data_IF_497765335957
#
_entry.id   IF_497765335957
#
_cell.length_a   1.000
_cell.length_b   1.000
_cell.length_c   1.000
_cell.angle_alpha   90.00
_cell.angle_beta   90.00
_cell.angle_gamma   90.00
#
_symmetry.space_group_name_H-M   'P 1'
#
loop_
_entity.id
_entity.type
_entity.pdbx_description
1 polymer ?
#
# COMPACT_ATOMS: atom_id res chain seq x y z
N UNK A 1 -5.36 -18.80 -0.92
CA UNK A 1 -5.27 -17.47 -1.41
C UNK A 1 -3.75 -16.50 -0.78
N UNK A 2 -2.84 -17.34 -1.81
CA UNK A 2 -1.52 -16.57 -1.89
C UNK A 2 -1.00 -15.76 -3.10
N UNK A 3 -1.94 -16.08 -4.55
CA UNK A 3 -1.83 -14.99 -5.30
C UNK A 3 -1.48 -13.66 -5.11
N UNK A 4 -1.98 -12.75 -4.09
CA UNK A 4 -1.63 -11.36 -3.69
C UNK A 4 -0.26 -10.98 -3.08
N UNK A 5 0.07 -12.20 -2.01
CA UNK A 5 1.45 -11.76 -1.28
C UNK A 5 2.29 -12.50 -2.60
N UNK A 6 2.41 -13.34 -3.51
CA UNK A 6 3.04 -13.77 -4.38
C UNK A 6 3.40 -12.65 -5.50
N UNK A 7 2.65 -11.90 -5.54
CA UNK A 7 2.34 -10.63 -6.71
C UNK A 7 3.61 -9.59 -6.12
N UNK A 8 3.10 -9.19 -4.82
CA UNK A 8 3.32 -8.67 -3.82
C UNK A 8 5.38 -8.39 -3.74
N UNK A 9 5.48 -10.14 -3.34
CA UNK A 9 7.04 -10.60 -3.62
C UNK A 9 7.38 -10.40 -4.74
N UNK A 10 6.65 -10.47 -6.03
CA UNK A 10 7.68 -10.37 -7.36
C UNK A 10 7.47 -9.32 -8.16
N UNK A 11 6.59 -8.53 -7.37
CA UNK A 11 6.94 -6.73 -7.39
C UNK A 11 8.27 -6.42 -6.21
N UNK A 12 8.67 -6.79 -5.35
CA UNK A 12 9.56 -6.35 -4.49
C UNK A 12 10.66 -6.46 -5.32
N UNK A 13 10.57 -7.72 -5.91
CA UNK A 13 12.11 -8.26 -6.80
C UNK A 13 12.42 -7.53 -8.07
N UNK A 14 11.23 -7.30 -8.53
CA UNK A 14 11.16 -6.42 -9.76
C UNK A 14 11.94 -4.52 -8.93
N UNK A 15 11.09 -4.40 -8.35
CA UNK A 15 11.74 -2.97 -7.67
C UNK A 15 13.43 -2.80 -7.31
N UNK A 16 14.13 -4.54 -7.05
CA UNK A 16 15.64 -4.45 -6.50
C UNK A 16 15.91 -4.79 -7.73
N UNK A 17 16.02 -4.69 -9.11
CA UNK A 17 16.23 -4.63 -10.18
C UNK A 17 16.65 -3.22 -10.33
N UNK A 18 16.38 -2.51 -9.70
CA UNK A 18 16.12 -0.88 -9.82
C UNK A 18 15.85 -0.36 -11.35
N UNK A 19 14.18 -0.66 -11.88
CA UNK A 19 13.69 0.11 -12.64
C UNK A 19 13.59 1.54 -13.04
N UNK A 20 13.21 1.81 -14.39
CA UNK A 20 12.58 3.18 -14.06
C UNK A 20 11.69 3.73 -13.26
N UNK A 21 12.17 5.12 -12.37
CA UNK A 21 11.17 5.28 -11.46
C UNK A 21 9.73 5.78 -12.15
N UNK A 22 9.55 5.92 -13.25
CA UNK A 22 8.32 6.32 -13.32
C UNK A 22 7.62 5.20 -14.23
N UNK A 23 8.08 3.90 -14.37
CA UNK A 23 7.55 2.65 -14.16
C UNK A 23 7.27 1.77 -13.31
N UNK A 24 8.25 1.99 -12.09
CA UNK A 24 7.79 1.59 -10.95
C UNK A 24 6.98 2.33 -9.79
N UNK A 25 6.75 4.02 -9.96
CA UNK A 25 5.47 4.29 -9.85
C UNK A 25 4.10 3.49 -10.10
N UNK A 26 4.38 4.05 -11.80
CA UNK A 26 3.00 3.32 -11.91
C UNK A 26 2.44 1.72 -11.91
N UNK A 27 3.54 1.06 -11.21
CA UNK A 27 3.12 -0.06 -10.47
C UNK A 27 2.42 -0.14 -9.08
N UNK A 28 3.37 1.08 -8.34
CA UNK A 28 3.21 1.03 -6.90
C UNK A 28 1.75 1.86 -6.66
N UNK A 29 1.35 3.35 -7.46
CA UNK A 29 0.43 3.43 -6.98
C UNK A 29 -0.91 2.98 -7.11
N UNK A 30 -0.93 2.12 -8.00
CA UNK A 30 -2.97 1.32 -7.83
C UNK A 30 -2.84 1.30 -5.88
N UNK A 31 -1.71 0.73 -5.77
CA UNK A 31 -1.37 -0.74 -4.78
C UNK A 31 -1.58 0.55 -3.55
N UNK A 32 -1.52 1.71 -3.74
CA UNK A 32 -1.99 2.75 -2.31
C UNK A 32 -2.58 3.84 -2.23
N UNK A 33 -3.35 3.04 -3.40
CA UNK A 33 -4.84 4.50 -3.53
C UNK A 33 -5.24 4.23 -2.33
N UNK A 34 -6.09 5.46 -1.69
CA UNK A 34 -6.49 5.91 -0.56
C UNK A 34 -8.07 5.68 -0.49
N UNK A 35 -8.68 4.60 -1.56
CA UNK A 35 -9.89 3.91 -1.10
C UNK A 35 -10.04 2.58 -1.52
N UNK A 36 -9.01 2.14 -2.41
CA UNK A 36 -8.62 0.54 -3.07
C UNK A 36 -7.53 -0.03 -2.46
N UNK A 37 -6.65 0.72 -2.10
CA UNK A 37 -5.40 0.01 -2.18
C UNK A 37 -5.02 -0.86 -0.94
N UNK A 38 -3.91 -1.91 -0.88
CA UNK A 38 -3.76 -2.97 -0.64
C UNK A 38 -4.00 -2.26 1.43
N UNK A 39 -3.44 -1.01 1.80
CA UNK A 39 -3.80 -0.83 3.23
C UNK A 39 -5.31 -0.79 3.63
N UNK A 40 -6.02 -0.05 2.64
CA UNK A 40 -7.37 0.13 2.64
C UNK A 40 -8.24 -1.48 2.80
N UNK A 41 -7.98 -2.29 1.69
CA UNK A 41 -8.18 -4.09 1.54
C UNK A 41 -8.12 -4.54 2.84
N UNK A 42 -6.78 -4.38 3.67
CA UNK A 42 -6.57 -5.17 4.77
C UNK A 42 -7.06 -4.38 5.95
N UNK A 43 -7.15 -3.21 6.05
CA UNK A 43 -7.99 -2.81 7.16
C UNK A 43 -9.31 -3.61 7.18
N UNK A 44 -10.32 -3.45 5.81
CA UNK A 44 -11.39 -4.36 5.87
C UNK A 44 -11.52 -5.60 6.06
N UNK A 45 -10.30 -6.31 6.03
CA UNK A 45 -10.05 -7.72 6.04
C UNK A 45 -9.54 -7.67 7.99
N UNK A 46 -9.14 -7.19 8.80
CA UNK A 46 -8.80 -7.00 9.99
C UNK A 46 -10.17 -6.79 10.31
N UNK A 47 -11.01 -5.35 10.30
CA UNK A 47 -12.39 -5.65 10.98
C UNK A 47 -12.93 -6.35 10.62
N UNK A 48 -13.10 -7.41 9.39
CA UNK A 48 -14.08 -8.40 9.07
C UNK A 48 -13.45 -9.65 10.03
N UNK A 49 -12.30 -9.43 10.92
CA UNK A 49 -11.64 -10.61 11.19
C UNK A 49 -12.32 -10.04 12.62
N UNK A 50 -12.15 -9.16 12.93
CA UNK A 50 -12.48 -8.46 14.68
C UNK A 50 -14.24 -9.10 14.71
N UNK A 51 -14.97 -8.44 13.63
CA UNK A 51 -16.57 -9.16 14.03
C UNK A 51 -16.48 -10.58 13.81
N UNK A 52 -15.47 -11.05 13.02
CA UNK A 52 -16.32 -12.70 12.82
C UNK A 52 -15.53 -13.32 14.19
N UNK A 53 -15.10 -12.73 15.20
CA UNK A 53 -14.34 -13.11 16.10
C UNK A 53 -15.55 -12.72 17.52
N UNK A 54 -16.03 -11.62 17.31
CA UNK A 54 -16.74 -11.17 17.93
C UNK A 54 -17.96 -12.06 17.82
N UNK A 55 -18.49 -12.18 17.09
CA UNK A 55 -19.69 -13.01 16.37
C UNK A 55 -19.75 -13.95 16.62
N UNK A 56 -18.41 -15.32 16.82
CA UNK A 56 -18.40 -16.56 16.85
C UNK A 56 -18.96 -17.34 18.13
N UNK A 57 -20.01 -17.92 18.20
CA UNK A 57 -21.04 -18.44 19.19
C UNK A 57 -19.25 -19.39 20.23
N UNK A 58 -18.76 -19.49 19.76
CA UNK A 58 -17.67 -20.67 20.45
C UNK A 58 -16.20 -19.72 20.80
N UNK A 59 -16.23 -18.18 20.67
CA UNK A 59 -15.31 -17.32 21.00
C UNK A 59 -15.60 -16.70 22.76
N UNK A 60 -14.67 -17.34 23.62
CA UNK A 60 -14.70 -17.06 24.81
C UNK A 60 -15.25 -15.39 25.29
N UNK A 61 -15.81 -15.33 25.91
CA UNK A 61 -16.54 -13.54 26.22
C UNK A 61 -15.33 -13.17 27.56
N UNK A 62 -14.21 -13.39 27.11
CA UNK A 62 -13.33 -12.96 28.63
C UNK A 62 -12.48 -10.97 27.78
N UNK A 63 -12.30 -10.32 29.00
CA UNK A 63 -11.61 -9.24 29.43
C UNK A 63 -10.22 -9.50 27.90
N UNK A 64 -9.30 -10.37 27.50
CA UNK A 64 -8.57 -10.73 27.08
C UNK A 64 -8.98 -10.89 25.28
N UNK A 65 -10.13 -11.72 25.07
CA UNK A 65 -10.66 -11.33 24.16
C UNK A 65 -11.29 -10.30 23.45
N UNK A 66 -11.69 -9.11 24.12
CA UNK A 66 -11.98 -8.03 23.90
C UNK A 66 -10.89 -6.96 23.79
N UNK A 67 -9.87 -7.18 24.36
CA UNK A 67 -8.93 -6.50 23.94
C UNK A 67 -7.71 -6.70 22.56
N UNK A 68 -8.23 -7.68 22.44
CA UNK A 68 -7.80 -8.65 21.18
C UNK A 68 -8.47 -8.33 19.85
N UNK A 69 -9.83 -8.14 20.01
CA UNK A 69 -10.66 -7.57 19.00
C UNK A 69 -10.33 -5.72 18.74
N UNK A 70 -10.18 -5.28 19.89
CA UNK A 70 -10.00 -3.67 20.02
C UNK A 70 -8.31 -3.66 19.25
N UNK A 71 -7.45 -4.50 19.54
CA UNK A 71 -6.30 -4.49 18.84
C UNK A 71 -6.28 -4.23 16.98
N UNK A 72 -6.94 -5.10 16.91
CA UNK A 72 -7.29 -5.78 15.51
C UNK A 72 -7.97 -4.74 14.61
N UNK A 73 -8.85 -4.01 15.34
CA UNK A 73 -9.58 -2.52 15.01
C UNK A 73 -8.70 -1.52 15.04
N UNK A 74 -7.62 -1.26 15.99
CA UNK A 74 -6.83 -0.05 16.04
C UNK A 74 -5.88 -0.64 14.91
N UNK A 75 -5.07 -1.85 14.75
CA UNK A 75 -4.53 -1.98 13.86
C UNK A 75 -5.10 -1.64 12.32
N UNK A 76 -6.75 -1.85 12.27
CA UNK A 76 -7.57 -1.55 10.75
C UNK A 76 -7.12 -0.13 10.62
N UNK A 77 -7.12 0.82 11.70
CA UNK A 77 -7.52 1.67 11.51
C UNK A 77 -5.87 2.78 10.82
N UNK A 78 -4.93 1.95 11.67
CA UNK A 78 -3.41 2.40 11.45
C UNK A 78 -3.01 2.01 9.90
N UNK A 79 -3.87 0.85 9.40
CA UNK A 79 -3.40 0.67 7.96
C UNK A 79 -4.45 1.82 7.51
N UNK A 80 -5.43 2.02 7.48
CA UNK A 80 -6.25 2.58 6.44
C UNK A 80 -5.63 4.49 6.36
N UNK A 81 -4.86 4.73 7.91
CA UNK A 81 -4.50 6.27 8.11
C UNK A 81 -3.15 6.40 7.82
N UNK A 82 -2.72 6.24 6.30
CA UNK A 82 -1.52 6.99 5.58
C UNK A 82 -1.71 7.76 5.12
N UNK A 83 -1.93 8.66 5.54
CA UNK A 83 -2.18 10.41 5.16
C UNK A 83 -0.51 10.72 4.97
N UNK A 84 0.56 10.18 5.70
CA UNK A 84 1.70 10.75 4.92
C UNK A 84 2.17 10.20 3.86
N UNK A 85 2.15 8.56 4.01
CA UNK A 85 2.45 8.07 2.82
C UNK A 85 2.02 8.69 1.13
N UNK A 86 0.70 8.94 1.33
CA UNK A 86 -0.15 9.61 0.69
C UNK A 86 0.77 10.97 0.03
N UNK A 87 0.84 11.93 0.60
CA UNK A 87 2.16 13.28 0.10
C UNK A 87 3.48 12.65 -0.02
N UNK A 88 3.96 11.43 0.28
CA UNK A 88 5.13 11.20 0.19
C UNK A 88 5.26 11.22 -1.37
N UNK A 89 4.18 10.43 -1.84
CA UNK A 89 3.64 9.56 -3.17
C UNK A 89 3.46 10.76 -4.53
N UNK A 90 2.85 11.65 -3.66
CA UNK A 90 2.32 13.36 -4.69
C UNK A 90 3.30 13.97 -4.52
N UNK A 91 4.53 13.84 -3.98
CA UNK A 91 5.56 14.94 -3.87
C UNK A 91 6.44 13.96 -4.74
N UNK A 92 6.68 13.32 -5.08
CA UNK A 92 7.57 11.80 -5.54
C UNK A 92 7.04 12.01 -7.22
N UNK A 93 5.53 11.71 -7.80
CA UNK A 93 4.72 12.08 -8.52
C UNK A 93 5.34 13.65 -9.44
N UNK A 94 5.53 14.63 -8.31
CA UNK A 94 5.72 16.11 -8.87
C UNK A 94 7.11 16.22 -8.91
N UNK A 95 7.53 15.01 -8.57
CA UNK A 95 9.24 15.15 -9.12
C UNK A 95 9.92 14.65 -10.28
N UNK A 96 8.91 13.71 -10.90
CA UNK A 96 8.76 12.86 -12.01
C UNK A 96 7.88 13.67 -12.83
N UNK A 97 6.73 14.65 -12.85
CA UNK A 97 6.58 15.38 -13.78
C UNK A 97 6.94 16.29 -14.30
N UNK A 98 8.14 17.06 -13.52
CA UNK A 98 9.11 17.89 -13.90
C UNK A 98 10.12 17.89 -14.13
N UNK A 99 10.75 16.43 -14.60
CA UNK A 99 11.54 16.17 -15.23
C UNK A 99 11.07 16.54 -16.43
N UNK A 100 12.79 17.22 -17.41
CA UNK A 100 12.23 17.80 -18.66
C UNK A 100 12.63 16.50 -19.38
N UNK A 101 12.11 16.19 -20.66
CA UNK A 101 12.25 15.34 -21.58
C UNK A 101 14.26 15.83 -21.83
N UNK A 102 14.57 14.84 -21.64
CA UNK A 102 16.27 14.73 -21.71
C UNK A 102 16.71 15.37 -23.63
N UNK A 103 16.87 16.58 -23.40
CA UNK A 103 16.91 16.93 -25.26
C UNK A 103 18.34 16.03 -25.31
N UNK A 104 17.81 15.43 -26.57
CA UNK A 104 18.78 14.72 -27.15
C UNK A 104 20.07 15.33 -27.66
N UNK A 105 21.24 15.40 -27.47
CA UNK A 105 22.74 16.26 -27.89
C UNK A 105 22.71 15.37 -29.26
N UNK A 106 22.68 16.59 -29.89
CA UNK A 106 23.45 16.02 -30.97
C UNK A 106 23.50 17.71 -31.30
N UNK A 107 24.54 18.28 -32.07
CA UNK A 107 25.22 19.09 -32.98
C UNK A 107 24.89 19.67 -33.98
N UNK A 108 25.51 21.00 -34.35
CA UNK A 108 26.15 21.43 -35.61
C UNK A 108 26.75 22.78 -35.37
N UNK A 109 28.05 23.28 -34.83
CA UNK A 109 28.59 24.80 -35.67
C UNK A 109 28.46 24.56 -37.20
N UNK A 110 28.63 26.02 -37.40
CA UNK A 110 29.63 26.34 -37.71
C UNK A 110 30.28 27.56 -37.58
#
# INVERSE_FOLDING_TARGET
MHAATDTLARLTEYLRENPEPAEALGLIEPLLDEYTGVPVQLADVLRALARAVQEHPDTPRTIGTDLLIQELRTAAWEQADQHTLHYALDDLRGLYRKAPETMPECSLCP
#
